data_IF_081877234655
#
_entry.id   IF_081877234655
#
_cell.length_a   1.000
_cell.length_b   1.000
_cell.length_c   1.000
_cell.angle_alpha   90.00
_cell.angle_beta   90.00
_cell.angle_gamma   90.00
#
_symmetry.space_group_name_H-M   'P 1'
#
loop_
_entity.id
_entity.type
_entity.pdbx_description
1 polymer ?
#
# COMPACT_ATOMS: atom_id res chain seq x y z
N UNK A 1 -23.62 -31.47 -39.01
CA UNK A 1 -22.70 -32.20 -38.16
C UNK A 1 -21.45 -31.84 -38.41
N UNK A 2 -20.78 -32.07 -37.55
CA UNK A 2 -19.27 -31.52 -37.41
C UNK A 2 -18.48 -32.83 -38.27
N UNK A 3 -17.70 -32.98 -39.25
CA UNK A 3 -17.43 -34.33 -40.34
C UNK A 3 -16.09 -34.83 -39.35
N UNK A 4 -16.22 -35.61 -39.36
CA UNK A 4 -15.41 -36.85 -38.76
C UNK A 4 -13.73 -36.01 -38.44
N UNK A 5 -13.20 -35.43 -39.99
CA UNK A 5 -12.05 -34.85 -39.98
C UNK A 5 -11.38 -33.88 -39.08
N UNK A 6 -12.40 -32.95 -38.70
CA UNK A 6 -12.35 -32.01 -37.23
C UNK A 6 -12.91 -32.68 -36.15
N UNK A 7 -13.27 -33.56 -35.54
CA UNK A 7 -13.68 -34.03 -34.33
C UNK A 7 -12.09 -34.25 -33.42
N UNK A 8 -11.22 -34.30 -34.24
CA UNK A 8 -10.11 -34.07 -33.12
C UNK A 8 -9.30 -33.30 -32.94
N UNK A 9 -9.36 -31.65 -33.65
CA UNK A 9 -9.47 -30.05 -33.18
C UNK A 9 -10.84 -30.19 -31.95
N UNK A 10 -12.00 -30.40 -31.88
CA UNK A 10 -12.78 -30.41 -31.35
C UNK A 10 -12.49 -30.87 -29.69
N UNK A 11 -12.10 -32.07 -29.93
CA UNK A 11 -11.57 -33.01 -28.41
C UNK A 11 -10.29 -32.29 -27.39
N UNK A 12 -9.93 -31.67 -28.73
CA UNK A 12 -8.24 -30.88 -28.20
C UNK A 12 -8.93 -29.77 -27.47
N UNK A 13 -9.99 -28.90 -28.15
CA UNK A 13 -10.30 -27.64 -27.34
C UNK A 13 -10.93 -28.13 -26.21
N UNK A 14 -12.09 -29.03 -25.98
CA UNK A 14 -12.60 -29.48 -24.98
C UNK A 14 -11.17 -29.85 -23.74
N UNK A 15 -11.11 -30.88 -24.22
CA UNK A 15 -10.34 -32.10 -23.25
C UNK A 15 -8.91 -30.99 -22.63
N UNK A 16 -8.16 -30.42 -23.61
CA UNK A 16 -6.71 -30.37 -23.50
C UNK A 16 -6.49 -28.41 -22.73
N UNK A 17 -7.38 -27.56 -23.48
CA UNK A 17 -7.51 -26.33 -23.38
C UNK A 17 -8.61 -25.76 -22.58
N UNK A 18 -9.88 -26.24 -22.84
CA UNK A 18 -10.95 -26.13 -21.70
C UNK A 18 -10.69 -26.53 -20.27
N UNK A 19 -10.92 -28.07 -20.74
CA UNK A 19 -10.83 -29.03 -19.47
C UNK A 19 -9.26 -28.70 -18.72
N UNK A 20 -8.54 -29.03 -19.55
CA UNK A 20 -6.85 -29.16 -19.20
C UNK A 20 -6.18 -27.60 -18.71
N UNK A 21 -6.77 -26.53 -18.83
CA UNK A 21 -6.12 -25.13 -18.84
C UNK A 21 -7.34 -24.12 -17.99
N UNK A 22 -8.30 -23.85 -18.56
CA UNK A 22 -9.00 -22.84 -18.85
C UNK A 22 -9.79 -23.25 -17.56
N UNK A 23 -10.75 -24.06 -17.16
CA UNK A 23 -11.46 -24.68 -16.32
C UNK A 23 -10.57 -24.86 -14.45
N UNK A 24 -8.97 -25.01 -14.80
CA UNK A 24 -8.43 -25.11 -13.13
C UNK A 24 -8.39 -23.80 -13.28
N UNK A 25 -8.12 -22.49 -13.90
CA UNK A 25 -7.48 -21.45 -13.58
C UNK A 25 -8.61 -20.65 -13.22
N UNK A 26 -10.21 -21.05 -14.00
CA UNK A 26 -11.29 -20.32 -14.04
C UNK A 26 -11.57 -20.54 -12.70
N UNK A 27 -11.89 -21.31 -11.84
CA UNK A 27 -12.04 -22.26 -10.67
C UNK A 27 -11.38 -21.28 -9.63
N UNK A 28 -9.52 -21.40 -9.68
CA UNK A 28 -8.86 -20.21 -8.88
C UNK A 28 -9.22 -18.76 -8.65
N UNK A 29 -9.53 -18.48 -10.18
CA UNK A 29 -10.23 -17.22 -10.28
C UNK A 29 -11.20 -16.70 -9.42
N UNK A 30 -12.41 -17.94 -9.26
CA UNK A 30 -13.43 -17.30 -8.46
C UNK A 30 -13.24 -17.35 -7.36
N UNK A 31 -12.21 -18.83 -6.42
CA UNK A 31 -12.29 -18.99 -5.16
C UNK A 31 -11.17 -17.98 -4.52
N UNK A 32 -10.69 -17.07 -5.46
CA UNK A 32 -10.02 -15.90 -4.85
C UNK A 32 -10.79 -14.10 -5.23
N UNK A 33 -11.62 -14.25 -6.17
CA UNK A 33 -12.24 -12.73 -6.45
C UNK A 33 -13.49 -12.98 -6.18
N UNK A 34 -13.87 -14.82 -5.85
CA UNK A 34 -15.36 -14.59 -5.57
C UNK A 34 -16.49 -14.15 -6.40
N UNK A 35 -15.84 -13.84 -7.84
CA UNK A 35 -16.43 -13.41 -9.27
C UNK A 35 -15.66 -13.78 -9.97
N UNK A 36 -16.53 -13.88 -11.65
CA UNK A 36 -15.68 -14.28 -12.50
C UNK A 36 -16.00 -12.79 -13.18
N UNK A 37 -14.26 -12.15 -13.44
CA UNK A 37 -14.61 -11.62 -14.76
C UNK A 37 -14.88 -11.55 -16.07
N UNK A 38 -15.62 -10.15 -16.06
CA UNK A 38 -16.78 -9.67 -17.23
C UNK A 38 -16.03 -10.18 -18.33
N UNK A 39 -14.46 -10.01 -19.06
CA UNK A 39 -13.86 -10.13 -20.11
C UNK A 39 -13.59 -11.89 -20.39
N UNK A 40 -13.26 -12.31 -19.08
CA UNK A 40 -13.03 -14.32 -19.19
C UNK A 40 -14.92 -14.73 -19.78
N UNK A 41 -15.76 -14.11 -19.14
CA UNK A 41 -17.04 -14.90 -19.42
C UNK A 41 -17.24 -14.17 -20.67
N UNK A 42 -16.75 -13.00 -21.82
CA UNK A 42 -17.06 -12.44 -22.88
C UNK A 42 -16.26 -13.74 -24.22
N UNK A 43 -14.86 -14.01 -23.43
CA UNK A 43 -13.88 -14.87 -24.37
C UNK A 43 -14.72 -16.16 -24.18
N UNK A 44 -15.31 -16.63 -22.94
CA UNK A 44 -15.94 -18.10 -22.95
C UNK A 44 -17.19 -18.14 -23.78
N UNK A 45 -18.04 -16.76 -24.21
CA UNK A 45 -19.19 -16.64 -24.83
C UNK A 45 -18.53 -16.27 -26.34
N UNK A 46 -17.54 -16.27 -26.80
CA UNK A 46 -17.10 -16.26 -28.29
C UNK A 46 -16.73 -17.70 -28.61
N UNK A 47 -16.15 -18.29 -27.45
CA UNK A 47 -15.66 -19.51 -27.45
C UNK A 47 -17.15 -20.58 -27.84
N UNK A 48 -17.75 -19.99 -26.91
CA UNK A 48 -19.54 -20.91 -27.47
C UNK A 48 -20.11 -20.85 -28.91
N UNK A 49 -20.07 -19.69 -29.11
CA UNK A 49 -20.79 -18.56 -30.76
C UNK A 49 -19.71 -19.62 -31.62
N UNK A 50 -18.37 -19.51 -31.49
CA UNK A 50 -17.78 -19.82 -32.71
C UNK A 50 -17.88 -21.69 -32.79
N UNK A 51 -17.80 -22.05 -31.74
CA UNK A 51 -18.45 -23.91 -31.73
C UNK A 51 -19.66 -24.09 -32.26
N UNK A 52 -20.87 -22.90 -31.70
CA UNK A 52 -22.23 -23.35 -32.38
C UNK A 52 -22.32 -23.17 -33.93
N UNK A 53 -21.86 -22.09 -34.88
CA UNK A 53 -21.04 -22.02 -36.30
C UNK A 53 -20.66 -22.70 -36.84
N UNK A 54 -19.98 -24.07 -36.04
CA UNK A 54 -19.28 -24.94 -36.63
C UNK A 54 -20.68 -25.76 -37.30
N UNK A 55 -21.73 -26.13 -36.74
CA UNK A 55 -22.91 -26.78 -36.54
C UNK A 55 -23.98 -26.17 -37.81
N UNK A 56 -23.52 -25.22 -38.10
CA UNK A 56 -24.79 -24.83 -38.75
C UNK A 56 -24.45 -25.33 -40.51
N UNK A 57 -25.71 -25.57 -40.77
CA UNK A 57 -25.48 -26.31 -42.06
C UNK A 57 -24.90 -25.62 -43.70
N UNK A 58 -24.70 -26.65 -44.31
CA UNK A 58 -24.26 -26.04 -45.55
C UNK A 58 -22.67 -25.08 -45.70
N UNK A 59 -22.45 -25.26 -44.60
CA UNK A 59 -20.87 -24.77 -44.42
C UNK A 59 -19.65 -25.66 -44.70
N UNK A 60 -19.01 -25.15 -45.56
CA UNK A 60 -17.44 -26.14 -45.96
C UNK A 60 -16.64 -26.34 -45.03
N UNK A 61 -15.65 -27.08 -44.98
CA UNK A 61 -14.62 -27.67 -44.24
C UNK A 61 -13.70 -26.39 -43.29
N UNK A 62 -13.29 -25.30 -44.85
CA UNK A 62 -12.71 -24.11 -44.31
C UNK A 62 -13.35 -23.41 -43.16
N UNK A 63 -14.81 -23.06 -43.72
CA UNK A 63 -15.22 -22.27 -42.78
C UNK A 63 -15.24 -22.74 -41.19
N UNK A 64 -15.52 -24.26 -41.44
CA UNK A 64 -15.13 -25.31 -39.88
C UNK A 64 -13.65 -25.14 -39.52
N UNK A 65 -12.90 -25.13 -40.29
CA UNK A 65 -11.72 -24.75 -39.49
C UNK A 65 -11.48 -23.54 -39.17
N UNK A 66 -11.66 -22.66 -39.60
CA UNK A 66 -11.11 -21.03 -39.30
C UNK A 66 -12.12 -20.58 -38.11
N UNK A 67 -13.42 -20.83 -38.13
CA UNK A 67 -14.16 -21.02 -36.39
C UNK A 67 -13.44 -21.96 -35.48
N UNK A 68 -13.12 -23.12 -35.59
CA UNK A 68 -12.05 -24.18 -35.01
C UNK A 68 -11.12 -23.41 -34.13
N UNK A 69 -10.18 -22.62 -35.14
CA UNK A 69 -9.04 -21.33 -34.85
C UNK A 69 -9.56 -20.46 -33.95
N UNK A 70 -10.31 -19.89 -34.32
CA UNK A 70 -11.20 -18.79 -33.90
C UNK A 70 -11.68 -19.15 -32.10
N UNK A 71 -12.17 -20.24 -31.95
CA UNK A 71 -12.64 -20.53 -30.62
C UNK A 71 -11.70 -21.09 -30.08
N UNK A 72 -10.16 -21.72 -30.60
CA UNK A 72 -8.84 -21.09 -30.01
C UNK A 72 -8.69 -20.13 -29.27
N UNK A 73 -8.47 -19.09 -29.68
CA UNK A 73 -7.90 -17.80 -29.99
C UNK A 73 -8.59 -17.83 -28.60
N UNK A 74 -10.01 -17.21 -28.54
CA UNK A 74 -11.13 -17.09 -27.60
C UNK A 74 -10.59 -17.97 -26.30
N UNK A 75 -10.33 -18.78 -26.32
CA UNK A 75 -10.09 -20.33 -25.10
C UNK A 75 -8.48 -19.41 -24.41
N UNK A 76 -7.86 -19.40 -25.34
CA UNK A 76 -6.28 -18.91 -24.93
C UNK A 76 -6.40 -17.35 -24.33
N UNK A 77 -7.02 -16.34 -24.98
CA UNK A 77 -7.48 -15.05 -24.36
C UNK A 77 -8.29 -15.29 -22.88
N UNK A 78 -9.13 -16.34 -22.95
CA UNK A 78 -10.00 -16.10 -21.46
C UNK A 78 -8.79 -16.94 -20.17
N UNK A 79 -7.83 -17.57 -20.51
CA UNK A 79 -7.15 -18.37 -19.67
C UNK A 79 -5.79 -17.00 -19.43
N UNK A 80 -5.55 -15.92 -19.91
CA UNK A 80 -4.99 -15.01 -20.20
C UNK A 80 -5.10 -13.79 -19.17
N UNK A 81 -6.46 -13.97 -19.42
CA UNK A 81 -7.48 -12.79 -19.06
C UNK A 81 -7.58 -13.37 -17.31
N UNK A 82 -7.71 -14.87 -17.18
CA UNK A 82 -7.82 -15.26 -15.71
C UNK A 82 -6.18 -14.90 -15.26
N UNK A 83 -5.19 -15.11 -15.51
CA UNK A 83 -3.78 -14.91 -15.11
C UNK A 83 -3.37 -13.32 -14.75
N UNK A 84 -4.05 -12.22 -16.01
CA UNK A 84 -4.18 -11.06 -15.25
C UNK A 84 -5.05 -10.41 -13.92
N UNK A 85 -6.36 -11.33 -13.89
CA UNK A 85 -6.76 -10.90 -12.36
C UNK A 85 -6.22 -11.19 -11.33
N UNK A 86 -5.80 -12.23 -11.30
CA UNK A 86 -5.01 -13.37 -10.52
C UNK A 86 -3.75 -12.13 -10.33
N UNK A 87 -3.10 -12.08 -11.28
CA UNK A 87 -1.79 -10.67 -11.43
C UNK A 87 -2.43 -9.21 -10.69
N UNK A 88 -3.04 -8.88 -10.45
CA UNK A 88 -3.85 -7.66 -10.22
C UNK A 88 -4.24 -7.61 -8.68
N UNK A 89 -5.16 -8.98 -8.28
CA UNK A 89 -5.35 -9.34 -7.19
C UNK A 89 -4.18 -9.39 -5.85
N UNK A 90 -3.18 -9.90 -6.42
CA UNK A 90 -1.77 -10.47 -5.34
C UNK A 90 -0.95 -9.16 -5.51
N UNK A 91 -0.65 -8.25 -6.59
CA UNK A 91 -0.41 -6.94 -6.44
C UNK A 91 -1.07 -6.38 -5.43
N UNK A 92 -2.49 -6.37 -5.22
CA UNK A 92 -2.98 -4.87 -4.47
C UNK A 92 -3.02 -6.14 -2.84
N UNK A 93 -2.84 -6.79 -2.79
CA UNK A 93 -2.75 -8.16 -1.92
C UNK A 93 -0.56 -7.67 -1.01
N UNK A 94 0.01 -7.77 -1.88
CA UNK A 94 1.71 -7.24 -1.34
C UNK A 94 1.49 -5.76 -1.07
N UNK A 95 0.63 -5.15 -1.80
CA UNK A 95 0.72 -3.67 -1.49
C UNK A 95 -0.05 -3.49 0.04
N UNK A 96 -1.62 -4.16 0.31
CA UNK A 96 -1.54 -4.11 1.83
C UNK A 96 -0.93 -4.32 2.68
N UNK A 97 -0.13 -5.92 2.33
CA UNK A 97 0.76 -6.04 3.32
C UNK A 97 2.18 -5.08 3.35
N UNK A 98 2.23 -3.92 2.56
CA UNK A 98 2.81 -2.82 2.63
C UNK A 98 2.70 -1.86 3.49
N UNK A 99 1.48 -1.69 3.43
CA UNK A 99 0.40 -0.56 3.90
C UNK A 99 0.40 -0.98 5.61
N UNK A 100 0.21 -2.17 5.46
CA UNK A 100 -0.37 -3.21 6.78
C UNK A 100 1.45 -2.46 8.04
N UNK A 101 2.27 -3.20 7.24
CA UNK A 101 3.61 -2.98 8.10
C UNK A 101 4.40 -1.59 7.86
N UNK A 102 3.67 -0.31 7.05
CA UNK A 102 4.24 0.75 6.76
C UNK A 102 5.53 1.45 8.13
N UNK A 103 5.05 1.09 9.58
CA UNK A 103 5.77 1.81 10.25
C UNK A 103 6.11 0.87 11.14
N UNK A 104 6.01 -0.41 10.65
CA UNK A 104 6.57 -1.39 11.28
C UNK A 104 8.23 -1.64 10.69
N UNK A 105 9.34 -2.01 11.99
CA UNK A 105 10.52 -2.55 11.15
C UNK A 105 10.38 -3.81 10.46
N UNK A 106 10.24 -4.79 10.07
CA UNK A 106 10.30 -6.15 9.48
C UNK A 106 11.17 -6.34 9.39
N UNK A 107 12.51 -5.56 9.27
CA UNK A 107 13.94 -6.25 8.74
C UNK A 107 14.02 -7.08 10.18
N UNK A 108 13.65 -6.94 11.43
CA UNK A 108 13.98 -7.13 12.54
C UNK A 108 13.19 -9.24 11.98
N UNK A 109 12.00 -9.17 11.25
CA UNK A 109 11.88 -10.96 11.27
C UNK A 109 13.04 -11.38 10.51
N UNK A 110 13.53 -12.80 11.39
CA UNK A 110 14.73 -13.86 10.80
C UNK A 110 15.96 -13.26 10.52
N UNK A 111 16.40 -12.23 11.76
CA UNK A 111 17.34 -11.15 11.47
C UNK A 111 17.97 -10.70 9.87
N UNK A 112 16.95 -10.24 9.74
CA UNK A 112 16.83 -9.14 8.26
C UNK A 112 16.29 -10.25 6.72
N UNK A 113 16.66 -11.63 6.58
CA UNK A 113 16.41 -12.53 5.84
C UNK A 113 14.86 -12.30 5.01
N UNK A 114 14.33 -12.46 5.64
CA UNK A 114 12.78 -12.10 5.55
C UNK A 114 12.43 -11.16 4.55
N UNK A 115 12.62 -9.02 5.28
CA UNK A 115 12.53 -8.01 4.03
C UNK A 115 13.41 -8.32 2.81
N UNK A 116 14.61 -9.37 2.65
CA UNK A 116 15.41 -9.04 1.94
C UNK A 116 14.54 -10.05 0.57
N UNK A 117 13.95 -11.57 1.06
CA UNK A 117 13.36 -12.45 0.20
C UNK A 117 12.20 -12.00 -0.10
N UNK A 118 11.39 -11.27 0.71
CA UNK A 118 10.20 -10.03 0.12
C UNK A 118 10.46 -9.26 -1.12
N UNK A 119 11.26 -8.26 -0.84
CA UNK A 119 11.83 -7.53 -1.99
C UNK A 119 11.97 -8.73 -3.38
N UNK A 120 12.71 -9.54 -3.03
CA UNK A 120 13.35 -10.21 -4.60
C UNK A 120 11.95 -10.78 -5.10
N UNK A 121 11.17 -11.32 -4.38
CA UNK A 121 9.99 -12.43 -4.97
C UNK A 121 9.41 -11.20 -5.84
N UNK A 122 8.81 -10.13 -5.06
CA UNK A 122 7.88 -9.16 -4.85
C UNK A 122 8.71 -8.48 -6.70
N UNK A 123 9.54 -8.22 -6.37
CA UNK A 123 9.97 -7.33 -7.81
C UNK A 123 10.19 -8.43 -8.94
N UNK A 124 10.62 -10.06 -8.76
CA UNK A 124 10.66 -10.56 -9.92
C UNK A 124 8.93 -11.12 -10.14
N UNK A 125 7.83 -10.66 -9.42
CA UNK A 125 6.52 -11.14 -9.84
C UNK A 125 6.18 -9.03 -10.73
N UNK A 126 6.44 -8.50 -10.34
CA UNK A 126 6.25 -7.25 -10.95
C UNK A 126 7.08 -7.02 -12.14
N UNK A 127 8.35 -7.36 -12.54
CA UNK A 127 9.07 -7.43 -13.57
C UNK A 127 8.33 -8.30 -14.69
N UNK A 128 7.79 -9.68 -14.50
CA UNK A 128 7.43 -10.98 -15.22
C UNK A 128 6.00 -9.75 -15.82
N UNK A 129 5.24 -9.28 -15.61
CA UNK A 129 4.01 -8.50 -15.35
C UNK A 129 4.31 -7.22 -15.94
N UNK A 130 5.12 -6.93 -15.98
CA UNK A 130 5.70 -5.41 -17.06
C UNK A 130 5.64 -6.08 -17.85
N UNK A 131 6.93 -6.76 -17.99
CA UNK A 131 7.38 -7.50 -19.40
C UNK A 131 6.48 -7.84 -20.32
N UNK A 132 5.68 -8.76 -19.71
CA UNK A 132 3.93 -9.53 -20.00
C UNK A 132 3.37 -8.26 -20.84
N UNK A 133 3.36 -7.10 -20.45
CA UNK A 133 2.19 -5.75 -20.62
C UNK A 133 3.43 -5.13 -21.76
N UNK A 134 4.62 -5.33 -22.03
CA UNK A 134 5.02 -4.84 -23.04
C UNK A 134 4.66 -5.98 -24.41
N UNK A 135 4.87 -6.90 -24.09
CA UNK A 135 4.73 -8.17 -25.27
C UNK A 135 3.22 -8.25 -25.65
N UNK A 136 2.13 -7.61 -24.69
CA UNK A 136 0.96 -8.32 -25.44
C UNK A 136 0.60 -7.88 -26.58
N UNK A 137 1.09 -6.66 -27.70
CA UNK A 137 0.89 -6.51 -29.10
C UNK A 137 1.28 -6.51 -30.01
N UNK A 138 3.03 -7.47 -29.24
CA UNK A 138 3.69 -8.08 -30.10
C UNK A 138 4.06 -10.01 -30.25
N UNK A 139 4.18 -10.40 -29.31
CA UNK A 139 3.92 -11.55 -28.97
C UNK A 139 2.79 -12.22 -28.42
N UNK A 140 1.84 -12.67 -28.56
CA UNK A 140 0.82 -13.13 -27.44
C UNK A 140 1.08 -14.37 -26.95
N UNK A 141 1.92 -14.95 -27.28
CA UNK A 141 2.02 -16.42 -26.85
C UNK A 141 3.50 -15.97 -25.48
N UNK A 142 4.51 -15.32 -25.71
CA UNK A 142 5.46 -14.92 -24.88
C UNK A 142 4.76 -13.81 -23.70
N UNK A 143 3.70 -12.98 -24.32
CA UNK A 143 2.94 -12.68 -23.33
C UNK A 143 2.03 -13.12 -22.43
N UNK A 144 1.57 -14.34 -22.43
CA UNK A 144 0.93 -15.53 -22.04
C UNK A 144 1.18 -16.08 -21.16
N UNK A 145 2.78 -16.31 -21.71
CA UNK A 145 3.79 -17.32 -20.34
C UNK A 145 4.14 -16.36 -19.46
N UNK A 146 4.61 -14.78 -19.89
CA UNK A 146 5.14 -14.04 -18.60
C UNK A 146 4.21 -13.55 -17.86
N UNK A 147 2.66 -13.55 -17.84
CA UNK A 147 1.46 -13.11 -17.33
C UNK A 147 1.35 -14.43 -16.45
N UNK A 148 1.32 -15.97 -16.82
CA UNK A 148 1.32 -17.09 -16.06
C UNK A 148 2.76 -16.98 -15.11
N UNK A 149 3.81 -16.73 -15.47
CA UNK A 149 4.80 -16.74 -14.23
C UNK A 149 4.82 -15.70 -13.38
N UNK A 150 4.35 -14.21 -13.75
CA UNK A 150 3.96 -13.25 -13.07
C UNK A 150 3.00 -13.89 -11.76
N UNK A 151 1.67 -14.64 -12.09
CA UNK A 151 0.91 -15.33 -11.04
C UNK A 151 1.48 -16.27 -10.07
N UNK A 152 2.56 -17.17 -10.59
CA UNK A 152 3.29 -17.80 -10.11
C UNK A 152 4.49 -17.46 -9.51
N UNK A 153 4.58 -16.28 -9.43
CA UNK A 153 6.05 -15.63 -8.55
C UNK A 153 5.16 -14.54 -7.49
N UNK A 154 3.92 -14.18 -7.86
CA UNK A 154 2.55 -13.85 -6.73
C UNK A 154 2.59 -14.78 -5.40
N UNK A 155 2.02 -15.22 -6.14
CA UNK A 155 1.63 -16.75 -5.17
C UNK A 155 2.89 -17.27 -4.59
N UNK A 156 3.63 -17.73 -4.92
CA UNK A 156 4.69 -17.24 -4.09
C UNK A 156 5.27 -16.61 -3.21
N UNK A 157 4.94 -15.12 -3.57
CA UNK A 157 4.87 -14.06 -2.50
C UNK A 157 3.90 -14.27 -1.28
N UNK A 158 2.94 -14.44 -1.74
CA UNK A 158 1.92 -14.28 -1.20
C UNK A 158 1.72 -15.69 0.05
N UNK A 159 2.42 -16.89 -0.18
CA UNK A 159 2.57 -17.74 0.47
C UNK A 159 3.72 -17.79 1.45
N UNK A 160 5.11 -17.18 0.61
CA UNK A 160 5.89 -16.39 1.68
C UNK A 160 5.72 -15.56 3.12
N UNK A 161 4.85 -14.65 2.64
CA UNK A 161 4.21 -13.98 3.73
C UNK A 161 3.37 -14.91 4.79
N UNK A 162 2.38 -15.53 4.59
CA UNK A 162 1.82 -16.46 5.10
C UNK A 162 2.52 -17.40 6.10
N UNK A 163 4.13 -17.97 5.29
CA UNK A 163 4.67 -18.96 6.13
C UNK A 163 5.42 -18.08 6.99
N UNK A 164 5.33 -16.69 6.82
CA UNK A 164 6.33 -16.16 8.00
C UNK A 164 5.10 -14.98 9.10
N UNK A 165 4.36 -15.52 9.06
CA UNK A 165 3.33 -14.50 9.30
C UNK A 165 3.15 -14.55 10.85
N UNK A 166 3.63 -15.65 11.45
CA UNK A 166 4.25 -15.56 13.21
C UNK A 166 5.23 -14.70 13.37
N UNK A 167 6.57 -14.64 12.51
CA UNK A 167 7.53 -13.58 13.13
C UNK A 167 6.80 -12.04 12.59
N UNK A 168 5.66 -12.01 12.20
CA UNK A 168 5.58 -10.63 11.37
C UNK A 168 4.49 -10.05 12.38
N UNK A 169 3.52 -11.10 12.86
CA UNK A 169 2.88 -10.60 14.15
C UNK A 169 3.46 -10.13 15.39
N UNK A 170 4.99 -10.72 15.83
CA UNK A 170 5.28 -10.77 16.90
C UNK A 170 6.37 -9.35 16.43
N UNK A 171 6.47 -8.88 15.21
CA UNK A 171 7.13 -7.74 15.40
C UNK A 171 6.83 -6.50 15.79
N UNK A 172 5.19 -6.82 14.88
CA UNK A 172 4.21 -5.58 15.06
C UNK A 172 3.66 -5.43 16.81
N UNK A 173 3.53 -6.70 17.35
CA UNK A 173 3.02 -6.81 18.86
C UNK A 173 4.52 -5.77 19.77
N UNK A 174 5.38 -6.05 19.01
CA UNK A 174 6.69 -5.23 20.07
C UNK A 174 6.88 -4.18 19.51
N UNK A 175 6.50 -3.48 18.41
CA UNK A 175 6.36 -2.14 18.09
C UNK A 175 5.20 -1.59 18.70
N UNK A 176 3.87 -2.01 19.05
CA UNK A 176 3.04 -1.64 19.60
C UNK A 176 3.28 -1.26 21.36
N UNK A 177 3.55 -2.41 21.62
CA UNK A 177 4.29 -2.26 22.76
C UNK A 177 5.33 -1.14 23.35
N UNK A 178 6.61 -0.94 22.62
CA UNK A 178 7.48 0.35 22.53
C UNK A 178 7.04 1.57 22.07
N UNK A 179 5.93 1.58 21.22
CA UNK A 179 4.69 2.94 21.37
C UNK A 179 3.96 3.61 22.09
N UNK A 180 3.15 2.74 23.06
CA UNK A 180 2.74 2.62 24.25
C UNK A 180 3.70 3.07 25.35
N UNK A 181 4.73 2.15 25.31
CA UNK A 181 5.76 3.03 26.65
C UNK A 181 5.86 4.02 26.48
N UNK A 182 6.87 4.50 25.31
CA UNK A 182 6.71 5.54 24.91
C UNK A 182 5.85 6.94 25.09
N UNK A 183 4.12 6.85 24.91
CA UNK A 183 3.53 7.36 25.30
C UNK A 183 3.21 7.67 26.85
N UNK A 184 2.83 6.36 27.62
CA UNK A 184 3.24 6.47 28.71
C UNK A 184 4.43 7.14 29.63
N UNK A 185 5.59 6.88 29.18
CA UNK A 185 6.93 7.98 29.32
C UNK A 185 6.48 9.17 29.32
N UNK A 186 6.44 9.74 28.22
CA UNK A 186 6.10 11.19 27.41
C UNK A 186 4.78 11.75 28.46
N UNK A 187 3.64 11.18 29.23
CA UNK A 187 2.60 11.71 29.88
C UNK A 187 3.31 11.60 31.44
N UNK A 188 4.23 10.75 31.89
CA UNK A 188 4.97 10.63 32.95
C UNK A 188 5.70 12.16 32.86
N UNK A 189 6.59 12.23 31.73
CA UNK A 189 7.83 13.66 31.93
C UNK A 189 7.05 14.71 31.65
N UNK A 190 5.46 15.13 31.46
CA UNK A 190 4.98 16.07 31.32
C UNK A 190 4.80 16.67 32.85
N UNK A 191 4.16 15.61 33.64
CA UNK A 191 3.61 15.18 35.02
C UNK A 191 4.86 16.20 35.60
N UNK A 192 6.10 15.34 35.51
CA UNK A 192 7.21 15.47 36.67
C UNK A 192 7.43 16.88 35.98
N UNK A 193 7.82 17.24 34.60
CA UNK A 193 8.46 18.75 33.97
C UNK A 193 7.48 19.87 34.77
N UNK A 194 6.13 19.30 35.16
CA UNK A 194 4.92 20.59 35.35
C UNK A 194 5.23 20.74 36.90
N UNK A 195 5.66 19.73 37.73
CA UNK A 195 5.97 20.16 39.17
C UNK A 195 7.18 20.46 39.53
N UNK A 196 8.21 19.93 38.88
CA UNK A 196 9.44 21.03 38.98
C UNK A 196 9.63 21.64 38.59
N UNK A 197 8.78 22.43 37.29
CA UNK A 197 8.97 23.51 36.95
C UNK A 197 8.46 24.57 37.88
N UNK A 198 7.12 24.35 38.71
CA UNK A 198 6.06 24.97 39.04
C UNK A 198 6.93 25.37 40.56
N UNK A 199 7.83 24.14 41.24
CA UNK A 199 9.15 24.50 42.73
C UNK A 199 10.02 25.29 41.93
N UNK A 200 10.34 25.48 41.13
CA UNK A 200 11.58 25.73 41.28
C UNK A 200 11.41 27.64 40.78
N UNK A 201 10.29 27.54 39.40
CA UNK A 201 10.37 29.13 38.53
C UNK A 201 9.77 29.70 39.30
N UNK A 202 8.86 29.41 40.29
CA UNK A 202 7.64 30.49 41.34
C UNK A 202 8.53 31.56 42.52
N UNK A 203 9.65 30.27 43.52
CA UNK A 203 10.47 31.38 44.18
C UNK A 203 11.71 31.80 43.20
N UNK A 204 12.42 31.72 41.95
CA UNK A 204 13.76 32.43 41.27
C UNK A 204 12.81 33.60 41.04
N UNK A 205 11.51 33.45 40.57
CA UNK A 205 10.71 34.89 39.56
C UNK A 205 10.28 35.39 40.74
N UNK A 206 9.98 35.21 42.30
CA UNK A 206 9.66 36.08 43.24
C UNK A 206 11.15 36.84 43.98
N UNK A 207 11.84 36.15 44.01
CA UNK A 207 13.33 36.43 44.53
C UNK A 207 14.12 37.19 43.42
N UNK A 208 14.25 37.21 41.89
CA UNK A 208 14.20 38.18 41.11
C UNK A 208 13.20 39.46 41.36
N UNK A 209 12.17 39.66 41.74
CA UNK A 209 11.33 40.89 41.91
C UNK A 209 11.97 40.82 42.48
N UNK A 210 12.26 40.45 43.68
CA UNK A 210 12.46 41.12 45.07
C UNK A 210 13.83 42.13 45.00
N UNK A 211 14.79 41.32 44.37
CA UNK A 211 16.16 42.40 44.07
C UNK A 211 15.49 43.48 43.08
N UNK A 212 15.06 43.66 42.20
CA UNK A 212 14.58 44.76 41.46
C UNK A 212 14.44 45.53 42.01
N UNK A 213 12.55 45.68 43.10
CA UNK A 213 12.68 45.99 43.96
C UNK A 213 13.29 46.82 45.10
N UNK A 214 14.37 46.27 45.99
CA UNK A 214 15.30 46.82 46.63
C UNK A 214 16.44 47.86 45.72
N UNK A 215 16.61 47.82 44.60
CA UNK A 215 17.71 48.04 43.55
C UNK A 215 16.98 49.92 43.17
N UNK A 216 15.81 50.01 43.50
CA UNK A 216 14.95 51.21 43.09
C UNK A 216 14.43 51.90 44.67
N UNK A 217 14.98 51.19 45.59
CA UNK A 217 15.03 52.00 47.06
C UNK A 217 16.13 52.58 47.43
N UNK A 218 16.75 53.46 46.77
CA UNK A 218 18.32 54.04 47.73
C UNK A 218 17.56 55.32 48.67
N UNK A 219 17.51 54.96 49.86
CA UNK A 219 17.26 56.35 50.93
C UNK A 219 18.69 57.26 50.36
N UNK A 220 18.11 58.61 49.83
CA UNK A 220 18.99 59.61 50.32
C UNK A 220 19.36 59.97 51.96
N UNK A 221 20.11 59.95 52.35
CA UNK A 221 20.30 60.60 53.78
C UNK A 221 22.00 61.41 53.33
N UNK A 222 21.70 63.00 53.72
CA UNK A 222 22.30 63.62 54.32
C UNK A 222 23.68 64.54 53.47
N UNK A 223 23.30 65.65 53.12
CA UNK A 223 24.31 66.91 52.97
C UNK A 223 23.17 67.95 53.69
N UNK A 224 23.83 69.01 54.41
CA UNK A 224 23.61 70.20 55.05
C UNK A 224 23.12 72.11 54.27
N UNK A 225 22.48 72.52 54.80
CA UNK A 225 22.63 73.57 54.70
C UNK A 225 23.54 75.01 54.20
N UNK A 226 23.14 76.30 53.50
CA UNK A 226 23.88 77.54 53.42
C UNK A 226 22.40 78.02 52.74
N UNK A 227 22.27 79.00 52.85
CA UNK A 227 21.05 80.35 52.45
C UNK A 227 21.07 80.99 51.05
N UNK A 228 19.81 81.15 50.96
CA UNK A 228 19.61 82.54 50.02
C UNK A 228 18.24 82.94 49.41
N UNK A 229 17.26 83.30 49.76
CA UNK A 229 16.37 84.41 49.32
C UNK A 229 15.89 84.54 48.02
N UNK A 230 14.46 85.01 48.00
CA UNK A 230 13.93 85.58 47.04
C UNK A 230 13.01 85.44 45.90
N UNK A 231 11.85 84.71 45.92
CA UNK A 231 10.64 85.15 45.99
C UNK A 231 10.07 86.15 44.48
N UNK A 232 8.64 86.22 43.48
CA UNK A 232 8.56 84.66 42.98
C UNK A 232 7.66 85.65 42.26
N UNK A 233 6.77 85.25 40.68
CA UNK A 233 6.04 85.40 39.60
C UNK A 233 5.42 84.31 39.27
N UNK A 234 4.16 83.94 39.32
CA UNK A 234 3.68 82.93 38.99
C UNK A 234 2.32 83.95 37.52
N UNK A 235 1.62 83.61 36.91
CA UNK A 235 1.27 82.24 36.50
C UNK A 235 1.24 81.89 34.65
N UNK A 236 0.90 81.08 34.14
CA UNK A 236 -0.36 80.39 33.32
C UNK A 236 -0.35 80.26 31.89
N UNK A 237 -1.41 79.52 32.17
CA UNK A 237 -2.05 78.84 30.55
C UNK A 237 -1.21 78.01 29.17
N UNK A 238 -1.70 77.01 29.61
CA UNK A 238 -2.83 76.16 28.61
C UNK A 238 -2.33 75.46 27.72
N UNK A 239 -2.57 74.15 27.22
CA UNK A 239 -3.63 73.21 26.97
C UNK A 239 -3.56 73.51 25.32
N UNK A 240 -3.79 72.11 24.56
CA UNK A 240 -4.37 71.52 23.44
C UNK A 240 -3.12 71.45 22.11
N UNK A 241 -3.35 69.93 22.18
CA UNK A 241 -3.57 69.73 20.47
C UNK A 241 -2.03 69.35 19.28
#
# INVERSE_FOLDING_TARGET
MIKDCHRGKLLQLYNDDYNGALKPVLVLVESILEEHPAAVLNEIRAFNDHIARCYLPEKDDDFIKEHLEKAQGHLKRAIMDCFKNLNIHYFEEAKGFEEKYRKVDITLVNNGEFYRQYLELKKQAVDFVHEAKLEETLDFEKAFKLYQEGYLAYAKLSDFIRKNAYGLEWVKKRFFKKWQQGIIGGLIGIIIGSLLGSCVFTPLFDWSKDKIHQSSQKPDAQAKQCDANETPVTPALQVAD
#
